data_IF_016575933011
#
_entry.id   IF_016575933011
#
_cell.length_a   1.000
_cell.length_b   1.000
_cell.length_c   1.000
_cell.angle_alpha   90.00
_cell.angle_beta   90.00
_cell.angle_gamma   90.00
#
_symmetry.space_group_name_H-M   'P 1'
#
loop_
_entity.id
_entity.type
_entity.pdbx_description
1 polymer ?
#
# COMPACT_ATOMS: atom_id res chain seq x y z
N UNK A 1 11.11 30.02 -2.79
CA UNK A 1 9.57 29.07 -2.82
C UNK A 1 10.08 28.39 -4.20
N UNK A 2 10.60 26.87 -4.15
CA UNK A 2 10.22 25.96 -5.44
C UNK A 2 9.00 26.32 -5.88
N UNK A 3 8.96 26.51 -6.88
CA UNK A 3 7.52 25.99 -8.07
C UNK A 3 7.24 24.31 -7.92
N UNK A 4 5.95 24.02 -7.11
CA UNK A 4 5.82 22.48 -7.64
C UNK A 4 5.30 22.35 -8.48
N UNK A 5 6.42 21.79 -9.13
CA UNK A 5 6.41 21.04 -10.71
C UNK A 5 4.91 20.31 -10.48
N UNK A 6 4.26 20.51 -11.39
CA UNK A 6 2.76 19.61 -11.34
C UNK A 6 2.80 18.00 -12.17
N UNK A 7 3.21 17.56 -11.58
CA UNK A 7 2.78 16.17 -12.06
C UNK A 7 2.24 15.21 -12.32
N UNK A 8 1.98 14.95 -13.94
CA UNK A 8 0.39 14.98 -14.34
C UNK A 8 1.17 13.35 -14.45
N UNK A 9 -0.27 12.78 -13.86
CA UNK A 9 -0.22 11.08 -14.08
C UNK A 9 -1.11 10.48 -14.75
N UNK A 10 -1.11 9.68 -15.75
CA UNK A 10 -2.81 9.59 -16.03
C UNK A 10 -3.11 8.20 -15.54
N UNK A 11 -4.61 7.44 -15.60
CA UNK A 11 -5.63 6.67 -15.10
C UNK A 11 -4.65 5.37 -15.24
N UNK A 12 -4.21 4.74 -16.03
CA UNK A 12 -3.33 3.38 -16.35
C UNK A 12 -2.02 3.84 -15.52
N UNK A 13 -1.53 4.44 -15.31
CA UNK A 13 -0.28 4.43 -14.48
C UNK A 13 -0.87 4.67 -12.77
N UNK A 14 -1.63 5.18 -12.69
CA UNK A 14 -2.50 5.09 -10.99
C UNK A 14 -3.02 3.43 -11.12
N UNK A 15 -3.35 3.20 -11.91
CA UNK A 15 -4.24 1.47 -12.11
C UNK A 15 -2.91 0.97 -11.48
N UNK A 16 -2.19 0.90 -12.13
CA UNK A 16 -1.00 -0.47 -12.10
C UNK A 16 -0.60 0.46 -10.81
N UNK A 17 -0.23 1.12 -10.28
CA UNK A 17 0.49 1.33 -8.75
C UNK A 17 -0.32 0.77 -8.06
N UNK A 18 -1.80 1.17 -8.43
CA UNK A 18 -2.84 0.12 -7.36
C UNK A 18 -2.75 -1.44 -7.32
N UNK A 19 -2.37 -1.76 -8.96
CA UNK A 19 -2.23 -3.45 -8.26
C UNK A 19 -1.24 -3.77 -8.23
N UNK A 20 0.29 -2.72 -8.14
CA UNK A 20 1.38 -3.26 -7.34
C UNK A 20 0.80 -3.69 -5.81
N UNK A 21 0.56 -1.86 -5.33
CA UNK A 21 0.05 -2.02 -4.02
C UNK A 21 -0.78 -3.12 -3.59
N UNK A 22 -1.76 -3.95 -3.85
CA UNK A 22 -2.47 -4.71 -3.51
C UNK A 22 -1.36 -5.83 -3.30
N UNK A 23 -1.08 -6.26 -4.27
CA UNK A 23 0.03 -7.45 -4.66
C UNK A 23 1.56 -7.32 -3.58
N UNK A 24 1.43 -6.30 -3.15
CA UNK A 24 2.90 -6.00 -2.05
C UNK A 24 1.67 -6.21 -0.70
N UNK A 25 0.46 -5.73 -0.76
CA UNK A 25 -0.23 -6.08 0.66
C UNK A 25 -0.67 -7.78 0.53
N UNK A 26 -0.98 -8.41 -0.41
CA UNK A 26 -1.27 -9.83 -0.72
C UNK A 26 0.14 -10.40 -0.08
N UNK A 27 1.05 -10.15 -0.27
CA UNK A 27 2.27 -10.85 -0.09
C UNK A 27 2.56 -10.94 1.59
N UNK A 28 2.70 -9.06 1.91
CA UNK A 28 2.77 -9.26 3.28
C UNK A 28 1.71 -9.99 4.65
N UNK A 29 0.42 -10.24 4.05
CA UNK A 29 -0.59 -10.78 4.43
C UNK A 29 -0.38 -12.39 4.58
N UNK A 30 0.01 -12.84 3.40
CA UNK A 30 0.42 -14.28 2.98
C UNK A 30 1.33 -14.66 3.10
N UNK A 31 2.16 -14.00 3.05
CA UNK A 31 3.67 -14.83 3.79
C UNK A 31 4.46 -13.83 4.61
N UNK A 32 4.17 -12.81 4.89
CA UNK A 32 5.12 -12.63 5.41
C UNK A 32 4.42 -12.17 7.65
N UNK A 33 3.13 -12.38 7.69
CA UNK A 33 2.73 -11.94 9.11
C UNK A 33 2.94 -13.83 9.15
N UNK A 34 2.28 -15.03 8.87
CA UNK A 34 2.30 -15.70 8.99
C UNK A 34 4.36 -16.41 9.22
N UNK A 35 5.01 -16.02 8.51
CA UNK A 35 6.37 -16.06 8.72
C UNK A 35 6.92 -15.37 9.75
N UNK A 36 6.36 -14.53 11.02
CA UNK A 36 6.87 -14.00 11.60
C UNK A 36 6.37 -14.65 13.11
N UNK A 37 5.00 -14.68 13.07
CA UNK A 37 4.16 -15.66 14.21
C UNK A 37 5.15 -17.04 14.28
N UNK A 38 5.17 -17.26 12.96
CA UNK A 38 6.12 -18.73 13.47
C UNK A 38 7.13 -18.29 14.35
N UNK A 39 8.30 -17.79 13.95
CA UNK A 39 9.49 -17.27 14.57
C UNK A 39 9.19 -16.62 15.66
N UNK A 40 7.99 -15.79 16.26
CA UNK A 40 7.70 -15.60 17.79
C UNK A 40 7.40 -16.59 18.16
N UNK A 41 6.49 -17.42 17.81
CA UNK A 41 6.17 -19.11 18.52
C UNK A 41 7.10 -20.02 18.54
N UNK A 42 8.83 -19.76 17.67
CA UNK A 42 9.37 -21.17 17.60
C UNK A 42 10.03 -21.41 19.58
N UNK A 43 10.21 -22.70 19.60
CA UNK A 43 10.59 -23.09 21.14
C UNK A 43 11.98 -24.05 20.81
N UNK A 44 12.72 -23.61 19.65
CA UNK A 44 14.27 -23.90 18.86
C UNK A 44 14.93 -23.47 19.99
N UNK A 45 15.36 -22.43 19.80
CA UNK A 45 16.18 -21.28 20.38
C UNK A 45 15.71 -21.12 21.92
N UNK A 46 16.36 -21.40 22.47
CA UNK A 46 15.52 -21.09 24.11
C UNK A 46 17.02 -20.71 25.37
N UNK A 47 18.35 -21.03 24.56
CA UNK A 47 19.20 -20.96 25.21
C UNK A 47 20.46 -20.50 24.25
N UNK A 48 21.55 -19.94 24.74
CA UNK A 48 22.74 -19.35 24.06
C UNK A 48 22.85 -18.60 22.97
N UNK A 49 23.76 -18.51 22.25
CA UNK A 49 23.80 -17.45 20.89
C UNK A 49 22.88 -16.86 20.45
N UNK A 50 22.39 -17.49 19.86
CA UNK A 50 20.81 -17.58 19.06
C UNK A 50 19.71 -17.11 19.45
N UNK A 51 19.58 -16.97 21.29
CA UNK A 51 18.31 -16.43 21.36
C UNK A 51 18.77 -14.89 21.69
N UNK A 52 20.33 -14.16 21.60
CA UNK A 52 20.28 -13.03 21.17
C UNK A 52 19.70 -11.97 19.80
N UNK A 53 19.76 -13.65 18.65
CA UNK A 53 18.77 -13.15 17.48
C UNK A 53 17.91 -12.86 17.61
N UNK A 54 17.07 -13.99 18.26
CA UNK A 54 15.72 -13.93 18.47
C UNK A 54 15.06 -13.04 19.07
N UNK A 55 15.65 -12.08 19.92
CA UNK A 55 15.62 -11.00 20.85
C UNK A 55 15.55 -9.93 20.13
N UNK A 56 16.11 -9.61 19.17
CA UNK A 56 15.42 -8.72 17.74
C UNK A 56 14.34 -8.66 17.08
N UNK A 57 13.67 -9.48 17.19
CA UNK A 57 12.42 -9.87 16.71
C UNK A 57 10.99 -8.90 16.99
N UNK A 58 11.19 -8.88 18.25
CA UNK A 58 10.05 -7.92 18.76
C UNK A 58 10.02 -6.53 18.05
N UNK A 59 11.33 -6.14 17.84
CA UNK A 59 11.69 -4.87 16.86
C UNK A 59 11.40 -4.53 15.36
N UNK A 60 11.80 -5.79 14.98
CA UNK A 60 11.32 -6.63 13.73
C UNK A 60 9.86 -6.48 13.22
N UNK A 61 9.84 -6.80 14.22
CA UNK A 61 7.77 -7.39 14.09
C UNK A 61 6.69 -5.71 14.45
N UNK A 62 7.38 -5.15 14.95
CA UNK A 62 7.39 -3.43 15.15
C UNK A 62 7.26 -2.21 14.05
N UNK A 63 8.73 -2.86 13.20
CA UNK A 63 9.12 -2.58 12.27
C UNK A 63 8.30 -2.98 11.05
N UNK A 64 7.86 -4.09 10.79
CA UNK A 64 6.87 -4.63 10.52
C UNK A 64 5.16 -4.00 10.15
N UNK A 65 4.78 -4.18 11.07
CA UNK A 65 3.34 -3.37 11.09
C UNK A 65 3.26 -2.24 10.77
N UNK A 66 4.33 -1.20 11.05
CA UNK A 66 4.54 0.26 10.99
C UNK A 66 4.33 0.13 9.08
N UNK A 67 5.12 -1.24 8.13
CA UNK A 67 5.59 -1.09 7.00
C UNK A 67 3.97 -1.41 6.20
N UNK A 68 2.96 -2.50 7.10
CA UNK A 68 2.10 -2.61 7.05
C UNK A 68 0.78 -1.36 7.03
N UNK A 69 1.09 -0.63 7.90
CA UNK A 69 0.33 0.70 8.27
C UNK A 69 0.38 1.57 6.81
N UNK A 70 2.07 1.90 6.63
CA UNK A 70 2.42 2.53 5.55
C UNK A 70 1.74 2.06 3.92
N UNK A 71 1.59 0.88 3.98
CA UNK A 71 1.26 0.34 2.13
C UNK A 71 -0.31 0.43 2.36
N UNK A 72 -1.27 0.40 3.53
CA UNK A 72 -2.65 0.70 3.77
C UNK A 72 -3.00 1.96 3.19
N UNK A 73 -1.86 2.92 4.30
CA UNK A 73 -2.39 4.38 3.69
C UNK A 73 -1.95 4.71 2.37
N UNK A 74 -0.97 4.42 2.03
CA UNK A 74 -0.60 4.88 0.33
C UNK A 74 -1.89 4.22 -0.74
N UNK A 75 -2.21 2.99 -0.22
CA UNK A 75 -3.17 2.07 -1.35
C UNK A 75 -4.37 2.99 -1.24
N UNK A 76 -4.90 3.55 0.07
CA UNK A 76 -6.37 4.46 0.42
C UNK A 76 -5.86 5.77 -0.53
N UNK A 77 -5.10 5.77 -0.32
CA UNK A 77 -4.54 7.17 -1.33
C UNK A 77 -4.47 7.18 -2.79
N UNK A 78 -4.22 6.14 -3.13
CA UNK A 78 -4.18 5.69 -4.88
C UNK A 78 -5.84 5.38 -5.05
N UNK A 79 -6.58 4.71 -4.11
CA UNK A 79 -7.85 4.29 -4.20
C UNK A 79 -8.72 5.56 -4.50
N UNK A 80 -8.62 6.71 -3.51
CA UNK A 80 -9.05 8.11 -3.58
C UNK A 80 -8.91 8.84 -4.61
N UNK A 81 -7.65 8.40 -5.22
CA UNK A 81 -7.06 9.50 -6.26
C UNK A 81 -7.97 8.83 -7.96
N UNK A 82 -7.87 7.17 -7.77
CA UNK A 82 -8.63 6.73 -8.96
C UNK A 82 -10.06 6.99 -9.02
N UNK A 83 -10.64 7.15 -7.96
CA UNK A 83 -11.71 7.46 -7.69
C UNK A 83 -12.83 9.43 -8.61
N UNK A 84 -11.43 9.61 -7.90
CA UNK A 84 -11.59 11.45 -8.26
C UNK A 84 -11.66 11.19 -9.46
N UNK A 85 -10.67 10.91 -10.42
CA UNK A 85 -10.13 11.02 -11.79
C UNK A 85 -11.45 10.03 -12.33
N UNK A 86 -12.40 9.13 -12.32
CA UNK A 86 -13.26 8.60 -12.71
C UNK A 86 -14.67 9.86 -12.52
N UNK A 87 -14.92 10.31 -11.44
CA UNK A 87 -15.81 11.12 -10.97
C UNK A 87 -15.81 12.31 -11.97
N UNK A 88 -14.41 12.67 -12.30
CA UNK A 88 -14.22 13.72 -12.94
C UNK A 88 -14.69 13.94 -14.37
N UNK A 89 -14.03 12.75 -15.01
CA UNK A 89 -14.24 12.31 -16.41
C UNK A 89 -16.00 12.18 -16.86
N UNK A 90 -16.78 11.54 -15.36
CA UNK A 90 -17.85 11.39 -15.72
C UNK A 90 -18.78 13.01 -15.64
N UNK A 91 -18.56 13.71 -14.89
CA UNK A 91 -18.93 15.03 -15.11
C UNK A 91 -18.42 15.99 -16.39
N UNK A 92 -17.38 15.80 -16.59
CA UNK A 92 -17.07 15.98 -18.23
C UNK A 92 -17.88 15.71 -19.02
N UNK A 93 -18.27 14.43 -19.55
CA UNK A 93 -18.60 13.14 -19.97
C UNK A 93 -20.60 14.42 -19.76
N UNK A 94 -20.80 14.50 -19.02
CA UNK A 94 -22.42 14.60 -18.67
C UNK A 94 -22.73 16.24 -19.32
N UNK A 95 -21.53 16.89 -19.25
CA UNK A 95 -21.45 18.70 -19.76
C UNK A 95 -21.32 18.47 -21.07
N UNK A 96 -20.53 17.46 -21.71
CA UNK A 96 -20.61 17.40 -23.25
C UNK A 96 -22.07 17.17 -23.68
N UNK A 97 -22.55 16.05 -23.05
CA UNK A 97 -24.01 15.45 -23.76
C UNK A 97 -24.51 16.55 -23.13
N UNK A 98 -24.60 17.39 -22.28
CA UNK A 98 -26.01 18.44 -22.14
C UNK A 98 -24.76 19.61 -23.17
N UNK A 99 -24.47 20.17 -23.61
CA UNK A 99 -23.85 21.04 -24.52
C UNK A 99 -24.30 20.22 -26.21
N UNK A 100 -24.50 19.14 -26.64
CA UNK A 100 -24.84 18.58 -27.82
C UNK A 100 -26.33 18.67 -27.77
N UNK A 101 -26.79 18.45 -26.41
CA UNK A 101 -28.30 18.09 -26.92
C UNK A 101 -29.20 19.82 -26.56
N UNK A 102 -28.79 19.67 -27.78
CA UNK A 102 -29.73 21.19 -28.08
C UNK A 102 -30.94 20.67 -28.52
#
# INVERSE_FOLDING_TARGET
MAASDKITVDPIEITDMYKQLMAIMEDLQLNAVPAIENIKNTKFYQEGKAMEAIEAYPEANEKFVELQDHYARISSLVIETLNTMIETDEAIALKIIDALEV
#
